data_IF_789532865375
#
_entry.id   IF_789532865375
#
_cell.length_a   1.000
_cell.length_b   1.000
_cell.length_c   1.000
_cell.angle_alpha   90.00
_cell.angle_beta   90.00
_cell.angle_gamma   90.00
#
_symmetry.space_group_name_H-M   'P 1'
#
loop_
_entity.id
_entity.type
_entity.pdbx_description
1 polymer ?
#
# COMPACT_ATOMS: atom_id res chain seq x y z
N UNK A 1 15.91 -16.02 -57.76
CA UNK A 1 16.75 -16.58 -56.72
C UNK A 1 16.52 -15.64 -55.61
N UNK A 2 15.97 -15.95 -54.33
CA UNK A 2 16.02 -15.36 -52.80
C UNK A 2 16.64 -14.04 -52.75
N UNK A 3 16.36 -12.96 -51.80
CA UNK A 3 16.04 -12.67 -50.90
C UNK A 3 17.14 -12.76 -49.87
N UNK A 4 17.30 -11.63 -49.48
CA UNK A 4 17.36 -11.07 -47.75
C UNK A 4 17.97 -10.24 -47.40
N UNK A 5 17.67 -9.06 -46.43
CA UNK A 5 18.18 -7.85 -45.50
C UNK A 5 16.36 -7.13 -45.10
N UNK A 6 15.69 -8.01 -44.46
CA UNK A 6 14.87 -7.22 -43.33
C UNK A 6 14.92 -7.09 -41.46
N UNK A 7 15.49 -5.67 -41.50
CA UNK A 7 15.02 -5.44 -40.19
C UNK A 7 14.13 -5.57 -39.55
N UNK A 8 13.75 -6.47 -38.88
CA UNK A 8 12.56 -6.28 -37.45
C UNK A 8 12.81 -5.81 -36.22
N UNK A 9 12.37 -4.37 -35.98
CA UNK A 9 11.82 -4.01 -34.65
C UNK A 9 10.95 -4.19 -34.10
N UNK A 10 11.22 -4.27 -32.53
CA UNK A 10 10.11 -4.08 -31.49
C UNK A 10 9.02 -5.26 -31.75
N UNK A 11 9.09 -5.70 -29.76
CA UNK A 11 8.00 -6.30 -28.91
C UNK A 11 7.35 -6.83 -29.16
N UNK A 12 6.95 -8.19 -28.89
CA UNK A 12 6.24 -8.77 -27.44
C UNK A 12 7.02 -9.37 -26.61
N UNK A 13 6.83 -8.71 -25.06
CA UNK A 13 7.28 -9.40 -24.13
C UNK A 13 5.96 -10.33 -23.73
N UNK A 14 5.85 -11.84 -23.92
CA UNK A 14 5.01 -12.41 -23.09
C UNK A 14 4.86 -12.98 -21.55
N UNK A 15 4.02 -12.33 -20.49
CA UNK A 15 4.19 -12.68 -19.41
C UNK A 15 4.21 -13.91 -19.41
N UNK A 16 5.13 -14.66 -18.48
CA UNK A 16 4.90 -16.18 -18.42
C UNK A 16 4.10 -15.76 -16.31
N UNK A 17 3.28 -16.71 -16.62
CA UNK A 17 2.34 -17.29 -15.46
C UNK A 17 3.36 -18.14 -14.95
N UNK A 18 4.37 -17.71 -14.45
CA UNK A 18 4.74 -19.11 -13.69
C UNK A 18 4.49 -19.50 -12.56
N UNK A 19 3.58 -20.17 -12.43
CA UNK A 19 2.84 -20.38 -11.06
C UNK A 19 4.33 -21.39 -10.16
N UNK A 20 4.67 -20.47 -9.62
CA UNK A 20 5.89 -21.42 -8.35
C UNK A 20 5.25 -21.46 -7.17
N UNK A 21 4.21 -23.11 -6.30
CA UNK A 21 4.21 -23.30 -5.18
C UNK A 21 5.88 -23.29 -4.22
N UNK A 22 5.59 -22.30 -3.08
CA UNK A 22 6.48 -22.24 -2.07
C UNK A 22 5.71 -22.35 -0.64
N UNK A 23 5.69 -23.20 0.01
CA UNK A 23 5.76 -23.94 1.18
C UNK A 23 6.38 -22.63 1.82
N UNK A 24 5.49 -22.09 3.10
CA UNK A 24 5.73 -20.97 3.91
C UNK A 24 4.77 -20.18 3.99
N UNK A 25 4.07 -20.33 4.64
CA UNK A 25 2.38 -19.42 5.08
C UNK A 25 3.06 -18.11 5.20
N UNK A 26 2.61 -17.43 4.09
CA UNK A 26 2.28 -15.95 3.86
C UNK A 26 1.17 -15.32 5.34
N UNK A 27 2.13 -15.11 6.23
CA UNK A 27 1.37 -14.66 7.35
C UNK A 27 0.56 -13.08 6.93
N UNK A 28 -0.51 -13.33 6.44
CA UNK A 28 -1.37 -12.28 5.85
C UNK A 28 -0.89 -10.87 6.42
N UNK A 29 -0.62 -9.82 5.79
CA UNK A 29 0.02 -8.72 5.55
C UNK A 29 -0.92 -8.14 6.96
N UNK A 30 -0.87 -8.00 8.12
CA UNK A 30 -1.97 -6.87 9.27
C UNK A 30 -2.08 -5.50 8.76
N UNK A 31 -2.83 -5.32 9.23
CA UNK A 31 -3.30 -3.54 9.12
C UNK A 31 -2.11 -2.60 9.41
N UNK A 32 -1.34 -2.87 10.45
CA UNK A 32 -0.52 -1.57 11.05
C UNK A 32 0.40 -1.77 10.18
N UNK A 33 0.97 -3.45 9.78
CA UNK A 33 1.78 -3.94 8.75
C UNK A 33 1.58 -3.26 7.10
N UNK A 34 0.52 -2.90 6.62
CA UNK A 34 0.06 -2.78 5.61
C UNK A 34 0.27 -1.06 5.88
N UNK A 35 -0.03 -0.38 6.55
CA UNK A 35 0.10 1.34 7.11
C UNK A 35 1.53 1.34 7.06
N UNK A 36 2.69 1.20 7.52
CA UNK A 36 3.90 0.79 7.89
C UNK A 36 4.36 0.96 6.47
N UNK A 37 4.34 0.13 5.91
CA UNK A 37 5.24 -0.45 4.96
C UNK A 37 4.55 0.55 4.02
N UNK A 38 3.01 1.12 3.43
CA UNK A 38 2.76 2.38 2.57
C UNK A 38 3.81 3.67 2.70
N UNK A 39 3.82 3.61 4.27
CA UNK A 39 4.66 5.30 4.58
C UNK A 39 6.01 4.97 4.37
N UNK A 40 6.91 3.76 4.16
CA UNK A 40 8.31 3.15 3.93
C UNK A 40 8.32 3.53 2.24
N UNK A 41 7.37 3.18 1.74
CA UNK A 41 7.72 3.04 0.06
C UNK A 41 7.43 4.63 -0.03
N UNK A 42 7.05 5.74 0.40
CA UNK A 42 6.49 6.95 0.14
C UNK A 42 8.04 7.77 0.66
N UNK A 43 8.55 7.49 1.88
CA UNK A 43 9.44 7.77 2.24
C UNK A 43 9.04 9.35 2.96
N UNK A 44 9.96 10.45 3.55
CA UNK A 44 10.03 11.40 3.99
C UNK A 44 8.93 12.22 3.33
N UNK A 45 7.96 12.94 4.36
CA UNK A 45 7.11 13.92 4.06
C UNK A 45 5.51 12.83 3.51
N UNK A 46 5.81 11.69 3.24
CA UNK A 46 4.64 11.11 2.39
C UNK A 46 3.69 10.52 3.43
N UNK A 47 2.52 10.63 2.40
CA UNK A 47 0.91 10.20 3.31
C UNK A 47 0.68 9.06 2.28
N UNK A 48 -0.34 7.95 3.01
CA UNK A 48 -1.04 7.53 2.52
C UNK A 48 -2.75 7.78 3.29
N UNK A 49 -3.93 7.18 2.78
CA UNK A 49 -5.09 6.90 3.34
C UNK A 49 -5.57 5.57 3.80
N UNK A 50 -6.35 4.97 4.60
CA UNK A 50 -7.10 3.67 5.10
C UNK A 50 -7.38 2.87 3.98
N UNK A 51 -7.54 3.37 3.00
CA UNK A 51 -7.92 2.65 1.97
C UNK A 51 -6.93 2.11 1.08
N UNK A 52 -5.85 2.48 0.96
CA UNK A 52 -4.82 2.11 0.22
C UNK A 52 -3.91 0.75 1.34
N UNK A 53 -4.04 0.75 2.60
CA UNK A 53 -3.89 0.02 3.14
C UNK A 53 -4.79 -1.22 3.38
N UNK A 54 -6.25 -0.62 3.29
CA UNK A 54 -6.99 -2.02 3.02
C UNK A 54 -7.11 -2.99 1.34
N UNK A 55 -6.63 -2.37 0.55
CA UNK A 55 -6.34 -2.76 -0.78
C UNK A 55 -5.49 -3.47 -0.90
N UNK A 56 -4.46 -3.03 0.47
CA UNK A 56 -2.81 -4.10 0.20
C UNK A 56 -3.15 -5.29 0.86
N UNK A 57 -4.25 -5.46 1.72
CA UNK A 57 -4.68 -6.38 2.91
C UNK A 57 -5.33 -7.47 2.07
N UNK A 58 -6.64 -6.89 1.30
CA UNK A 58 -7.38 -7.43 0.32
C UNK A 58 -6.75 -8.44 -0.66
N UNK A 59 -5.31 -7.69 -0.99
CA UNK A 59 -4.88 -7.71 -2.58
C UNK A 59 -6.03 -7.10 -3.78
N UNK A 60 -5.89 -8.36 -4.89
CA UNK A 60 -6.21 -7.60 -6.37
C UNK A 60 -7.77 -7.83 -6.18
N UNK A 61 -8.12 -9.01 -5.97
CA UNK A 61 -9.13 -9.13 -5.79
C UNK A 61 -10.18 -9.27 -4.95
N UNK A 62 -9.66 -8.74 -3.66
CA UNK A 62 -10.17 -9.11 -2.26
C UNK A 62 -11.27 -7.70 -1.63
N UNK A 63 -12.29 -8.09 -1.16
CA UNK A 63 -12.75 -6.57 -0.67
C UNK A 63 -12.50 -6.01 0.42
N UNK A 64 -11.70 -4.99 0.03
CA UNK A 64 -11.27 -3.68 0.94
C UNK A 64 -11.80 -3.49 1.57
N UNK A 65 -13.31 -3.12 1.60
CA UNK A 65 -14.00 -2.43 2.72
C UNK A 65 -14.29 -3.40 3.95
N UNK A 66 -14.17 -4.30 3.61
CA UNK A 66 -14.67 -5.33 4.85
C UNK A 66 -13.09 -5.25 5.89
N UNK A 67 -11.95 -5.13 5.59
CA UNK A 67 -11.01 -4.43 6.12
C UNK A 67 -10.72 -3.34 6.33
N UNK A 68 -11.67 -2.58 6.51
CA UNK A 68 -11.52 -0.85 6.77
C UNK A 68 -11.60 -0.76 8.52
N UNK A 69 -12.43 -1.84 9.19
CA UNK A 69 -12.60 -1.57 10.34
C UNK A 69 -11.15 -1.86 11.22
N UNK A 70 -10.26 -3.10 11.03
CA UNK A 70 -9.20 -3.48 10.83
C UNK A 70 -7.90 -2.38 11.09
N UNK A 71 -8.18 -1.88 9.37
CA UNK A 71 -7.42 -0.76 9.37
C UNK A 71 -7.36 0.27 10.14
N UNK A 72 -8.93 0.73 10.51
CA UNK A 72 -9.48 2.18 11.40
C UNK A 72 -8.55 1.75 13.01
N UNK A 73 -8.82 0.45 13.12
CA UNK A 73 -8.53 0.32 14.78
C UNK A 73 -6.81 0.18 14.62
N UNK A 74 -5.99 -0.66 13.62
CA UNK A 74 -4.58 -0.48 13.41
C UNK A 74 -3.91 1.29 13.31
N UNK A 75 -4.86 2.02 12.73
CA UNK A 75 -4.67 3.04 12.78
C UNK A 75 -4.74 3.81 14.41
N UNK A 76 -5.61 3.67 15.10
CA UNK A 76 -5.67 4.39 16.55
C UNK A 76 -4.90 3.78 17.27
N UNK A 77 -4.10 2.62 17.31
CA UNK A 77 -2.89 1.81 17.68
C UNK A 77 -1.91 2.80 17.64
N UNK A 78 -1.18 2.93 16.49
CA UNK A 78 -0.36 3.90 15.94
C UNK A 78 -0.11 5.39 16.12
N UNK A 79 -1.60 5.70 16.20
CA UNK A 79 -1.47 6.90 16.56
C UNK A 79 -1.31 7.11 18.10
N UNK A 80 -1.75 5.85 19.53
CA UNK A 80 -1.64 6.18 19.99
C UNK A 80 -0.02 5.27 20.73
N UNK A 81 0.54 5.00 19.65
CA UNK A 81 1.59 4.45 20.19
C UNK A 81 2.75 5.76 19.79
N UNK A 82 2.60 7.05 18.99
CA UNK A 82 3.14 7.98 18.68
C UNK A 82 3.79 7.50 17.31
N UNK A 83 3.65 6.43 16.37
CA UNK A 83 4.68 6.09 15.46
C UNK A 83 4.08 6.76 13.96
N UNK A 84 2.75 6.86 14.09
CA UNK A 84 1.70 8.41 12.84
C UNK A 84 1.39 8.86 13.62
N UNK A 85 0.91 9.72 12.34
CA UNK A 85 0.36 11.14 12.89
C UNK A 85 -1.04 11.44 11.90
N UNK A 86 -1.85 11.78 12.17
CA UNK A 86 -3.04 12.01 10.85
C UNK A 86 -3.60 13.48 10.84
N UNK A 87 -3.89 13.88 9.56
CA UNK A 87 -3.51 14.95 8.93
C UNK A 87 -4.69 15.46 7.93
N UNK A 88 -5.38 16.13 7.64
CA UNK A 88 -6.62 17.05 6.60
C UNK A 88 -6.32 17.96 6.69
N UNK A 89 -5.94 18.19 4.76
CA UNK A 89 -6.11 19.33 4.37
C UNK A 89 -4.93 20.52 4.63
N UNK A 90 -4.02 19.92 5.10
CA UNK A 90 -2.34 20.21 5.59
C UNK A 90 -2.51 19.93 7.19
N UNK A 91 -3.33 20.16 7.85
CA UNK A 91 -3.75 20.08 9.53
C UNK A 91 -3.57 18.70 10.17
N UNK A 92 -2.94 19.33 11.41
CA UNK A 92 -2.87 17.62 12.01
C UNK A 92 -4.47 17.65 12.81
N UNK A 93 -4.63 16.16 12.98
CA UNK A 93 -5.76 15.67 13.65
C UNK A 93 -4.81 15.14 14.99
N UNK A 94 -6.00 15.26 15.98
CA UNK A 94 -5.65 14.53 17.02
C UNK A 94 -6.30 13.54 16.92
N UNK A 95 -6.90 12.80 16.02
CA UNK A 95 -7.35 11.23 15.93
C UNK A 95 -8.37 11.25 14.71
N UNK A 96 -9.13 9.92 14.19
CA UNK A 96 -9.25 9.62 13.03
C UNK A 96 -11.36 10.83 13.11
N UNK A 97 -11.00 11.63 12.18
CA UNK A 97 -12.41 12.13 11.77
C UNK A 97 -12.63 12.69 10.80
N UNK A 98 -13.55 12.30 10.04
CA UNK A 98 -13.86 12.31 8.52
C UNK A 98 -12.91 11.49 7.29
N UNK A 99 -12.70 12.32 6.14
CA UNK A 99 -11.42 12.04 5.79
C UNK A 99 -10.31 12.52 6.30
N UNK A 100 -9.18 11.59 6.37
CA UNK A 100 -8.15 12.05 7.24
C UNK A 100 -6.61 11.01 5.59
N UNK A 101 -5.47 11.66 6.00
CA UNK A 101 -4.13 11.21 5.64
C UNK A 101 -3.72 10.89 6.66
N UNK A 102 -2.40 9.49 6.51
CA UNK A 102 -1.90 8.95 7.39
C UNK A 102 -0.14 9.02 6.77
N UNK A 103 0.44 9.79 7.88
CA UNK A 103 1.91 10.38 7.94
C UNK A 103 2.58 9.61 8.84
N UNK A 104 4.22 9.75 9.14
CA UNK A 104 5.22 9.26 10.11
C UNK A 104 5.42 10.20 11.14
N UNK A 105 5.05 10.05 12.37
CA UNK A 105 4.78 10.85 13.51
C UNK A 105 6.63 11.50 13.55
N UNK A 106 6.31 12.93 14.48
CA UNK A 106 7.34 13.76 14.15
C UNK A 106 7.76 14.52 12.78
N UNK A 107 7.31 14.03 11.56
CA UNK A 107 7.36 14.72 10.44
C UNK A 107 6.16 16.20 10.00
N UNK A 108 6.28 16.85 10.24
CA UNK A 108 5.20 17.72 9.62
C UNK A 108 4.41 17.69 8.18
N UNK A 109 3.29 17.79 8.51
CA UNK A 109 2.79 17.64 7.43
C UNK A 109 2.48 18.49 6.97
#
# INVERSE_FOLDING_TARGET
>A
MVLSRSQARSRANPRPHRVLERRGGRRGVNAQGAILALLAERGTGGTSCPSEAARMIAGETGDWRAHMPAVHQAVDELVSSGRIALSWKGQALPGRRGPYRIGQAGERP
#
